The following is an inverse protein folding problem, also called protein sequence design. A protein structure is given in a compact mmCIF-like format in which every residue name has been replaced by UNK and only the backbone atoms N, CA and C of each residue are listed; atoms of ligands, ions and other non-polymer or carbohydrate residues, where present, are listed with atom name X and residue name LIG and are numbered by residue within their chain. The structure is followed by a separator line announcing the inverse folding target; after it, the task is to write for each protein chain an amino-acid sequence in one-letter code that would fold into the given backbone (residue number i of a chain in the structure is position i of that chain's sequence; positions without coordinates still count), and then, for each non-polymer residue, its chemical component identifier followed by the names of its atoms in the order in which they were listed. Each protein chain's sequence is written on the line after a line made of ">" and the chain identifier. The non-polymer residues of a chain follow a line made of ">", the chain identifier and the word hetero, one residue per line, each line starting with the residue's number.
data_IF_057328700103
#
_entry.id   IF_057328700103
#
_cell.length_a   1.000
_cell.length_b   1.000
_cell.length_c   1.000
_cell.angle_alpha   90.00
_cell.angle_beta   90.00
_cell.angle_gamma   90.00
#
_symmetry.space_group_name_H-M   'P 1'
#
loop_
_entity.id
_entity.type
_entity.pdbx_description
1 polymer ?
#
# COMPACT_ATOMS: atom_id res chain seq x y z
N UNK A 1 -3.58 -32.62 -16.18
CA UNK A 1 -4.41 -32.48 -14.99
C UNK A 1 -4.13 -33.07 -13.81
N UNK A 2 -3.19 -32.24 -13.08
CA UNK A 2 -1.98 -32.23 -11.79
C UNK A 2 -2.67 -32.21 -10.70
N UNK A 3 -3.54 -32.55 -9.84
CA UNK A 3 -4.06 -33.06 -8.53
C UNK A 3 -3.07 -32.49 -7.69
N UNK A 4 -3.10 -31.22 -6.87
CA UNK A 4 -2.39 -30.50 -6.05
C UNK A 4 -2.89 -31.00 -4.66
N UNK A 5 -2.28 -31.70 -3.67
CA UNK A 5 -2.89 -31.93 -2.86
C UNK A 5 -2.48 -31.06 -1.22
N UNK A 6 -3.73 -30.48 -0.89
CA UNK A 6 -3.43 -29.70 0.22
C UNK A 6 -3.04 -30.40 1.30
N UNK A 7 -1.91 -30.21 2.24
CA UNK A 7 -1.80 -30.88 3.25
C UNK A 7 -2.48 -29.64 4.64
N UNK A 8 -2.96 -29.44 5.21
CA UNK A 8 -3.35 -28.80 6.46
C UNK A 8 -2.40 -29.33 7.68
N UNK A 9 -1.41 -28.52 8.10
CA UNK A 9 -1.17 -29.28 9.14
C UNK A 9 -1.53 -28.20 10.40
N UNK A 10 -2.27 -28.90 11.24
CA UNK A 10 -2.89 -28.66 12.48
C UNK A 10 -1.62 -28.59 13.53
N UNK A 11 -1.49 -27.40 14.40
CA UNK A 11 -0.75 -27.27 15.47
C UNK A 11 -1.38 -27.85 16.73
N UNK A 12 -0.83 -28.72 17.59
CA UNK A 12 -1.55 -29.07 18.57
C UNK A 12 -0.91 -28.80 19.40
N UNK A 13 -2.10 -28.08 20.46
CA UNK A 13 -1.34 -27.68 21.83
C UNK A 13 -1.42 -28.18 22.81
N UNK A 14 0.05 -28.94 23.66
CA UNK A 14 -0.20 -29.80 24.22
C UNK A 14 -0.63 -29.54 25.91
N UNK A 15 -1.65 -29.59 26.94
CA UNK A 15 -2.02 -29.40 27.95
C UNK A 15 -1.61 -30.25 29.00
N UNK A 16 -0.37 -29.79 29.68
CA UNK A 16 0.00 -30.71 30.97
C UNK A 16 -0.69 -30.48 32.50
N UNK A 17 -1.82 -31.74 32.33
CA UNK A 17 -2.51 -31.28 33.42
C UNK A 17 -1.84 -32.45 34.60
N UNK A 18 -1.38 -32.12 35.70
CA UNK A 18 -1.30 -33.43 37.06
C UNK A 18 -2.12 -32.98 37.56
N UNK A 19 -2.96 -34.27 38.44
CA UNK A 19 -3.86 -34.41 39.49
C UNK A 19 -4.06 -36.09 39.62
N UNK A 20 -3.70 -36.46 40.86
CA UNK A 20 -3.84 -37.67 41.08
C UNK A 20 -5.81 -37.46 41.82
N UNK A 21 -6.43 -38.73 41.34
CA UNK A 21 -7.21 -38.96 42.38
C UNK A 21 -9.03 -39.75 41.48
N UNK A 22 -8.25 -40.89 41.91
CA UNK A 22 -9.88 -42.07 42.12
C UNK A 22 -11.28 -42.29 41.61
N UNK A 23 -11.16 -43.50 40.84
CA UNK A 23 -12.62 -44.31 40.56
C UNK A 23 -13.72 -43.10 40.05
N UNK A 24 -14.28 -43.22 38.51
CA UNK A 24 -15.73 -44.14 38.91
C UNK A 24 -15.57 -43.80 36.75
N UNK A 25 -16.58 -44.54 36.53
CA UNK A 25 -16.51 -44.11 34.87
C UNK A 25 -17.33 -42.95 34.25
N UNK A 26 -17.14 -41.98 33.37
CA UNK A 26 -18.04 -41.76 32.20
C UNK A 26 -17.44 -41.89 31.01
N UNK A 27 -17.95 -42.04 29.77
CA UNK A 27 -18.30 -41.40 28.64
C UNK A 27 -17.57 -40.57 27.91
N UNK A 28 -16.90 -41.42 26.57
CA UNK A 28 -16.15 -40.67 25.25
C UNK A 28 -17.47 -40.20 24.52
N UNK A 29 -17.23 -38.99 24.09
CA UNK A 29 -18.05 -38.17 23.48
C UNK A 29 -17.17 -38.82 22.08
N UNK A 30 -17.92 -39.07 21.27
CA UNK A 30 -17.91 -39.04 19.37
C UNK A 30 -17.81 -38.16 18.74
N UNK A 31 -16.94 -38.28 17.47
CA UNK A 31 -17.36 -37.12 16.59
C UNK A 31 -18.29 -37.52 16.13
N UNK A 32 -18.49 -35.85 15.94
CA UNK A 32 -19.56 -35.24 15.13
C UNK A 32 -19.47 -34.87 13.64
N UNK A 33 -19.94 -35.27 12.62
CA UNK A 33 -19.31 -35.07 10.98
C UNK A 33 -19.98 -33.98 10.22
N UNK A 34 -19.62 -32.99 9.43
CA UNK A 34 -19.65 -31.89 8.58
C UNK A 34 -20.55 -32.76 7.88
N UNK A 35 -21.56 -31.98 7.60
CA UNK A 35 -22.37 -31.95 6.20
C UNK A 35 -23.19 -30.54 6.09
N UNK A 36 -22.59 -29.38 5.30
CA UNK A 36 -23.29 -27.82 4.41
C UNK A 36 -24.24 -28.11 4.11
N UNK A 37 -25.14 -27.37 4.06
CA UNK A 37 -26.59 -27.21 3.10
C UNK A 37 -26.67 -25.82 2.91
N UNK A 38 -26.14 -25.25 1.68
CA UNK A 38 -27.20 -23.90 1.17
C UNK A 38 -26.86 -24.10 -0.19
N UNK A 39 -27.75 -24.28 -0.94
CA UNK A 39 -28.11 -24.21 -2.04
C UNK A 39 -29.83 -23.57 -2.10
N UNK A 40 -29.65 -22.14 -2.92
CA UNK A 40 -30.56 -22.08 -3.84
C UNK A 40 -30.45 -20.54 -4.20
N UNK A 41 -30.34 -20.37 -5.18
CA UNK A 41 -30.46 -19.03 -6.30
C UNK A 41 -32.24 -18.96 -6.97
N UNK A 42 -31.84 -17.66 -7.77
CA UNK A 42 -33.10 -17.78 -8.61
C UNK A 42 -34.69 -17.66 -7.91
N UNK A 43 -35.55 -16.61 -8.02
CA UNK A 43 -35.48 -15.36 -9.68
C UNK A 43 -36.34 -14.20 -9.37
N UNK A 44 -36.04 -13.80 -10.61
CA UNK A 44 -36.88 -12.21 -10.18
C UNK A 44 -37.89 -12.33 -10.86
N UNK A 45 -38.93 -10.98 -10.45
CA UNK A 45 -39.95 -10.86 -11.54
C UNK A 45 -40.50 -9.29 -11.11
N UNK A 46 -40.66 -8.37 -12.70
CA UNK A 46 -40.59 -7.26 -12.36
C UNK A 46 -41.99 -6.74 -12.46
N UNK A 47 -42.65 -5.58 -11.69
CA UNK A 47 -43.89 -4.89 -11.94
C UNK A 47 -43.93 -3.72 -11.40
N UNK A 48 -43.65 -2.46 -12.58
CA UNK A 48 -43.58 -1.08 -11.58
C UNK A 48 -45.26 -0.76 -11.20
N UNK A 49 -45.34 0.03 -10.29
CA UNK A 49 -46.27 0.91 -10.11
C UNK A 49 -46.17 2.42 -8.80
N UNK A 50 -46.62 3.26 -9.16
CA UNK A 50 -45.77 4.62 -8.48
C UNK A 50 -47.49 5.19 -8.03
N UNK A 51 -46.80 5.53 -6.95
CA UNK A 51 -47.83 6.56 -6.64
C UNK A 51 -48.94 6.25 -6.09
N UNK A 52 -49.71 6.36 -4.46
CA UNK A 52 -50.32 7.21 -3.65
C UNK A 52 -50.51 7.09 -2.20
N UNK A 53 -50.24 7.60 -1.14
CA UNK A 53 -50.96 8.37 -0.51
C UNK A 53 -50.29 8.69 1.28
N UNK A 54 -49.89 9.96 1.33
CA UNK A 54 -49.77 10.22 2.69
C UNK A 54 -51.14 10.51 3.61
N UNK A 55 -50.55 9.97 5.18
CA UNK A 55 -50.93 11.25 5.87
C UNK A 55 -50.44 10.38 7.41
N UNK A 56 -49.15 10.98 7.49
CA UNK A 56 -48.96 11.58 9.32
C UNK A 56 -48.83 11.26 10.31
N UNK A 57 -47.64 11.04 10.70
CA UNK A 57 -47.05 11.11 12.20
C UNK A 57 -45.65 12.03 12.07
N UNK A 58 -45.85 12.77 12.98
CA UNK A 58 -45.03 13.91 12.96
C UNK A 58 -43.27 13.66 13.63
N UNK A 59 -42.42 14.25 13.29
CA UNK A 59 -41.39 15.07 14.24
C UNK A 59 -41.00 16.39 13.40
N UNK A 60 -40.99 17.23 13.33
CA UNK A 60 -40.35 18.10 12.61
C UNK A 60 -39.13 18.72 13.05
N UNK A 61 -37.80 18.90 12.25
CA UNK A 61 -37.33 20.00 12.37
C UNK A 61 -35.94 19.87 11.34
N UNK A 62 -36.33 20.22 10.39
CA UNK A 62 -35.42 20.74 9.18
C UNK A 62 -35.99 21.55 7.46
N UNK A 63 -35.64 22.57 7.86
CA UNK A 63 -35.14 23.68 6.85
C UNK A 63 -36.36 24.72 6.46
N UNK A 64 -35.12 25.95 6.49
CA UNK A 64 -34.68 27.25 5.66
C UNK A 64 -36.14 28.05 5.37
N UNK A 65 -35.42 29.34 5.73
CA UNK A 65 -36.19 30.85 5.10
C UNK A 65 -34.97 31.75 5.42
N UNK A 66 -34.69 32.20 4.23
CA UNK A 66 -35.22 32.93 3.11
C UNK A 66 -33.58 33.47 2.43
N UNK A 67 -33.73 33.34 1.00
CA UNK A 67 -33.03 34.06 0.21
C UNK A 67 -34.14 34.99 -0.28
N UNK A 68 -33.52 36.00 -0.09
CA UNK A 68 -34.05 37.04 -1.77
C UNK A 68 -33.40 38.93 -0.67
N UNK A 69 -32.68 39.22 -1.91
CA UNK A 69 -32.65 41.00 -2.06
C UNK A 69 -31.08 41.35 -1.28
N UNK A 70 -30.25 41.95 -1.94
CA UNK A 70 -29.52 42.89 -2.47
C UNK A 70 -29.67 44.36 -1.14
N UNK A 71 -28.57 44.84 -0.14
CA UNK A 71 -28.27 45.83 -0.03
C UNK A 71 -26.90 46.38 0.82
N UNK A 72 -25.94 47.22 0.29
CA UNK A 72 -24.72 47.17 0.99
C UNK A 72 -24.72 47.06 2.62
N UNK A 73 -23.71 46.85 3.19
CA UNK A 73 -22.66 47.32 4.36
C UNK A 73 -21.91 45.92 5.06
N UNK A 74 -21.02 46.66 5.57
CA UNK A 74 -19.89 45.52 6.29
C UNK A 74 -20.18 44.57 7.04
N UNK A 75 -19.94 43.49 8.01
CA UNK A 75 -19.60 42.95 9.28
C UNK A 75 -18.76 42.10 8.53
N UNK A 76 -17.16 42.16 8.94
CA UNK A 76 -16.58 41.12 9.43
C UNK A 76 -16.86 39.81 10.57
N UNK A 77 -16.76 38.50 9.46
CA UNK A 77 -16.83 37.81 10.22
C UNK A 77 -15.76 36.63 9.65
N UNK A 78 -14.59 37.13 9.36
CA UNK A 78 -13.27 36.20 9.22
C UNK A 78 -13.78 34.77 10.11
N UNK A 79 -14.34 33.56 9.72
CA UNK A 79 -14.14 31.96 10.08
C UNK A 79 -12.71 32.40 9.69
N UNK A 80 -11.57 32.22 10.64
CA UNK A 80 -10.65 31.52 10.42
C UNK A 80 -10.71 30.09 10.74
N UNK A 81 -11.04 29.54 9.85
CA UNK A 81 -11.01 28.41 9.38
C UNK A 81 -9.18 28.07 8.49
N UNK A 82 -8.46 27.79 9.53
CA UNK A 82 -7.21 27.79 8.94
C UNK A 82 -7.05 26.76 7.96
N UNK A 83 -6.95 27.71 6.78
CA UNK A 83 -6.81 26.81 5.43
C UNK A 83 -5.34 25.89 5.24
N UNK A 84 -5.38 24.99 6.06
CA UNK A 84 -4.12 24.67 5.57
C UNK A 84 -3.86 24.27 4.12
N UNK A 85 -2.68 25.08 3.87
CA UNK A 85 -2.55 24.69 3.20
C UNK A 85 -1.41 23.63 2.84
N UNK A 86 -2.18 22.24 2.41
CA UNK A 86 -1.19 21.47 2.67
C UNK A 86 -0.89 21.13 1.07
N UNK A 87 -0.09 21.92 0.50
CA UNK A 87 0.25 21.36 -0.90
C UNK A 87 0.95 19.63 -0.58
N UNK A 88 0.20 19.03 -1.33
CA UNK A 88 0.84 17.85 -1.39
C UNK A 88 2.14 17.33 -2.55
N UNK A 89 3.02 16.70 -1.53
CA UNK A 89 4.64 16.58 -2.23
C UNK A 89 4.26 15.22 -2.78
N UNK A 90 4.61 15.09 -4.31
CA UNK A 90 4.75 13.74 -4.91
C UNK A 90 6.10 13.08 -4.59
N UNK A 91 6.25 11.73 -4.42
CA UNK A 91 7.26 10.86 -4.50
C UNK A 91 7.29 10.00 -5.23
N UNK A 92 8.61 8.96 -5.53
CA UNK A 92 8.20 7.47 -6.60
C UNK A 92 8.80 6.41 -5.70
N UNK A 93 8.23 5.54 -5.31
CA UNK A 93 9.17 4.57 -4.66
C UNK A 93 9.47 3.63 -5.64
N UNK A 94 11.06 3.11 -5.72
CA UNK A 94 11.85 2.73 -7.11
C UNK A 94 12.63 1.32 -6.01
N UNK A 95 12.31 0.34 -6.52
CA UNK A 95 13.06 -0.78 -7.26
C UNK A 95 12.80 -1.32 -8.59
N UNK A 96 13.04 -0.42 -9.81
CA UNK A 96 12.07 -0.32 -10.45
C UNK A 96 9.99 0.32 -10.12
N UNK A 97 9.60 0.96 -10.67
CA UNK A 97 8.60 1.93 -10.33
C UNK A 97 7.55 0.62 -9.43
N UNK A 98 7.35 0.70 -7.57
CA UNK A 98 6.72 -0.04 -7.48
C UNK A 98 5.11 -0.07 -7.71
N UNK A 99 4.10 -0.60 -7.73
CA UNK A 99 2.98 -0.43 -7.85
C UNK A 99 1.97 -1.42 -6.92
N UNK A 100 1.23 -1.02 -5.81
CA UNK A 100 0.28 -1.54 -4.54
C UNK A 100 0.46 -1.24 -3.83
N UNK A 101 1.87 -0.44 -3.27
CA UNK A 101 2.18 -0.59 -1.95
C UNK A 101 1.23 0.76 -1.35
N UNK A 102 1.02 0.47 0.00
CA UNK A 102 -0.44 0.94 0.64
C UNK A 102 1.05 1.87 1.47
N UNK A 103 0.76 3.61 1.58
CA UNK A 103 1.25 4.29 2.04
C UNK A 103 0.38 5.29 2.67
N UNK A 104 0.77 5.95 4.22
CA UNK A 104 -0.23 6.64 5.21
C UNK A 104 0.65 7.89 5.20
N UNK A 105 -0.07 9.11 5.43
CA UNK A 105 0.55 10.19 6.04
C UNK A 105 -0.50 11.66 6.79
N UNK A 106 -0.21 11.59 8.17
CA UNK A 106 -1.49 12.10 8.19
C UNK A 106 -2.77 11.57 8.74
N UNK A 107 -3.85 12.34 7.47
CA UNK A 107 -5.05 11.29 7.34
C UNK A 107 -5.07 11.15 5.39
N UNK A 108 -3.82 10.98 5.27
CA UNK A 108 -3.76 10.74 3.64
C UNK A 108 -3.37 9.42 3.81
N UNK A 109 -4.06 8.49 3.25
CA UNK A 109 -4.03 7.32 2.81
C UNK A 109 -4.16 6.87 1.34
N UNK A 110 -2.75 5.88 0.37
CA UNK A 110 -3.27 5.54 -0.90
C UNK A 110 -2.42 4.19 -0.80
N UNK A 111 -2.21 4.17 -2.20
CA UNK A 111 -1.26 3.01 -3.32
C UNK A 111 -0.85 3.71 -3.78
N UNK A 112 0.97 3.21 -3.81
CA UNK A 112 1.50 3.48 -5.22
C UNK A 112 1.50 2.97 -6.39
N UNK A 113 1.15 4.37 -7.40
CA UNK A 113 0.45 4.22 -8.78
C UNK A 113 1.45 2.87 -10.00
N UNK A 114 1.38 2.53 -10.89
CA UNK A 114 2.34 2.41 -11.78
C UNK A 114 3.18 2.66 -12.16
N UNK A 115 3.48 3.79 -11.68
CA UNK A 115 5.08 4.75 -11.75
C UNK A 115 5.72 4.56 -9.94
N UNK A 116 4.68 4.07 -9.35
CA UNK A 116 5.27 4.53 -7.92
C UNK A 116 5.27 5.12 -7.73
N UNK A 117 4.03 6.14 -8.16
CA UNK A 117 3.87 7.61 -7.25
C UNK A 117 3.21 7.29 -5.84
N UNK A 118 3.69 7.87 -5.12
CA UNK A 118 2.56 8.24 -3.69
C UNK A 118 2.75 10.37 -3.81
N UNK A 119 1.60 10.62 -2.90
CA UNK A 119 1.43 11.49 -2.66
C UNK A 119 0.68 12.02 -1.26
N UNK A 120 2.07 13.04 -0.50
CA UNK A 120 1.59 13.20 0.51
C UNK A 120 1.89 14.47 1.37
N UNK A 121 1.11 14.85 2.19
CA UNK A 121 1.55 16.40 2.53
C UNK A 121 2.58 16.84 3.96
N UNK A 122 3.23 15.43 4.47
CA UNK A 122 3.42 15.18 5.90
C UNK A 122 4.41 14.55 5.76
N UNK A 123 5.03 14.15 6.56
CA UNK A 123 5.92 12.86 7.29
C UNK A 123 5.54 12.81 8.60
N UNK A 124 6.09 11.78 9.10
CA UNK A 124 6.17 10.52 8.76
C UNK A 124 5.11 10.28 7.80
N UNK A 125 5.79 9.41 6.89
CA UNK A 125 5.37 8.39 5.18
C UNK A 125 5.35 7.08 5.84
N UNK A 126 4.30 6.11 6.09
CA UNK A 126 4.65 4.72 6.55
C UNK A 126 4.16 4.37 5.36
N UNK A 127 4.95 3.16 4.76
CA UNK A 127 4.81 2.26 4.29
C UNK A 127 4.95 0.81 4.15
N UNK A 128 3.78 0.02 3.68
CA UNK A 128 3.08 -1.55 3.98
C UNK A 128 2.84 -2.12 2.69
N UNK A 129 2.72 -3.09 2.66
CA UNK A 129 1.80 -4.23 2.33
C UNK A 129 0.83 -4.91 3.14
N UNK A 130 -0.86 -4.64 3.15
CA UNK A 130 -0.94 -5.23 3.95
C UNK A 130 -0.58 -4.70 5.59
N UNK A 131 -0.68 -5.89 6.45
CA UNK A 131 -0.12 -6.01 7.82
C UNK A 131 1.48 -5.68 8.17
N UNK A 132 2.25 -6.07 7.04
CA UNK A 132 3.60 -5.81 6.63
C UNK A 132 3.82 -4.74 7.00
N UNK A 133 4.80 -4.63 7.54
CA UNK A 133 5.28 -3.08 7.57
C UNK A 133 6.66 -2.91 6.54
N UNK A 134 6.87 -1.90 5.60
CA UNK A 134 8.09 -2.00 4.52
C UNK A 134 9.17 -0.95 5.38
N UNK A 135 8.66 0.14 5.57
CA UNK A 135 9.44 1.04 6.81
C UNK A 135 8.77 2.89 6.65
N UNK A 136 9.29 3.49 7.37
CA UNK A 136 9.07 4.97 7.81
C UNK A 136 10.01 6.09 6.69
N UNK A 137 9.57 6.82 5.92
CA UNK A 137 9.86 8.11 5.39
C UNK A 137 9.73 8.76 6.37
N UNK A 138 11.03 9.41 7.58
CA UNK A 138 10.63 10.82 7.86
C UNK A 138 11.01 11.73 7.46
N UNK A 139 11.96 12.33 5.82
CA UNK A 139 11.66 12.90 5.42
C UNK A 139 11.67 12.62 3.96
N UNK A 140 10.83 13.47 2.78
CA UNK A 140 11.09 13.64 1.38
C UNK A 140 12.38 13.33 0.88
N UNK A 141 12.86 12.82 -0.19
CA UNK A 141 14.46 12.87 -0.37
C UNK A 141 13.74 13.67 -1.39
N UNK A 142 15.03 14.71 -1.81
CA UNK A 142 15.41 15.87 -2.42
C UNK A 142 14.97 15.72 -3.89
N UNK A 143 15.17 14.73 -4.04
CA UNK A 143 14.89 13.96 -5.69
C UNK A 143 13.41 13.62 -6.04
N UNK A 144 12.75 13.26 -4.88
CA UNK A 144 11.37 12.41 -4.87
C UNK A 144 11.50 11.55 -5.04
N UNK A 145 12.70 10.39 -5.55
CA UNK A 145 12.79 9.25 -5.34
C UNK A 145 13.20 8.68 -4.37
N UNK A 146 12.62 7.46 -3.76
CA UNK A 146 12.10 7.04 -2.52
C UNK A 146 12.36 5.14 -2.75
N UNK A 147 14.11 4.63 -2.80
CA UNK A 147 14.84 3.12 -3.04
C UNK A 147 14.48 2.88 -1.62
N UNK A 148 14.63 1.12 -1.75
CA UNK A 148 14.24 0.47 -0.42
C UNK A 148 15.47 0.93 1.05
N UNK A 149 15.99 1.78 0.60
CA UNK A 149 17.76 2.07 1.70
C UNK A 149 17.16 3.27 2.48
N UNK A 150 16.23 3.90 1.85
CA UNK A 150 15.91 4.99 2.28
C UNK A 150 14.73 4.81 3.44
N UNK A 151 14.14 3.66 3.37
CA UNK A 151 13.01 3.25 4.27
C UNK A 151 13.67 2.82 5.29
N UNK A 152 14.76 2.46 5.59
CA UNK A 152 15.27 1.73 6.49
C UNK A 152 16.42 2.71 7.41
N UNK A 153 15.90 2.79 8.76
CA UNK A 153 16.12 3.55 9.71
C UNK A 153 17.90 3.51 10.24
N UNK A 154 18.72 4.71 10.08
CA UNK A 154 20.38 4.02 10.01
C UNK A 154 20.83 3.67 8.81
N UNK A 155 20.20 3.47 7.70
CA UNK A 155 21.28 3.06 6.66
C UNK A 155 20.84 3.96 5.45
N UNK A 156 22.41 3.94 5.04
CA UNK A 156 22.68 5.50 3.87
C UNK A 156 21.88 4.89 2.49
N UNK A 157 21.73 5.90 1.88
CA UNK A 157 21.29 6.08 0.47
C UNK A 157 21.95 4.97 -0.95
N UNK A 158 23.73 5.35 -0.27
CA UNK A 158 24.77 4.68 -1.10
C UNK A 158 24.89 3.15 -0.34
N UNK A 159 24.40 2.90 0.90
CA UNK A 159 24.43 1.45 1.43
C UNK A 159 23.63 0.32 0.77
N UNK A 160 23.61 -0.28 -0.53
CA UNK A 160 22.75 -0.95 -1.03
C UNK A 160 23.15 -2.88 -0.52
N UNK A 161 24.47 -2.51 -0.46
CA UNK A 161 25.15 -3.79 0.78
C UNK A 161 24.33 -3.69 2.33
N UNK A 162 23.99 -3.12 2.49
CA UNK A 162 23.17 -3.82 4.18
C UNK A 162 22.13 -4.57 3.72
N UNK A 163 22.58 -5.51 5.07
CA UNK A 163 21.68 -6.73 5.17
C UNK A 163 19.89 -6.62 5.27
N UNK A 164 19.68 -5.59 5.49
CA UNK A 164 17.85 -5.30 5.68
C UNK A 164 17.35 -4.71 4.49
N UNK A 165 18.75 -3.94 3.52
CA UNK A 165 18.54 -3.02 2.38
C UNK A 165 18.27 -4.57 1.01
N UNK A 166 18.87 -5.54 1.11
CA UNK A 166 19.28 -6.71 0.37
C UNK A 166 17.65 -7.40 0.55
N UNK A 167 17.74 -7.23 1.85
CA UNK A 167 15.95 -8.43 2.28
C UNK A 167 15.32 -7.77 1.63
N UNK A 168 14.62 -6.43 1.70
CA UNK A 168 13.46 -5.41 1.48
C UNK A 168 13.72 -5.92 -0.07
N UNK A 169 14.87 -5.40 -0.94
CA UNK A 169 14.94 -5.77 -2.59
C UNK A 169 14.46 -6.99 -3.10
N UNK A 170 14.92 -8.16 -1.44
CA UNK A 170 14.38 -9.60 -2.40
C UNK A 170 12.98 -9.84 -2.08
N UNK A 171 11.84 -9.18 -0.79
CA UNK A 171 11.17 -8.86 -0.46
C UNK A 171 10.28 -8.53 -2.35
N UNK A 172 10.60 -7.17 -2.46
CA UNK A 172 9.57 -6.21 -3.31
C UNK A 172 9.50 -7.43 -4.67
N UNK A 173 10.74 -7.46 -4.97
CA UNK A 173 11.07 -8.29 -6.35
C UNK A 173 10.55 -9.89 -6.46
N UNK A 174 10.53 -10.34 -5.20
CA UNK A 174 10.21 -11.75 -4.92
C UNK A 174 8.41 -11.70 -5.61
N UNK A 175 7.69 -10.38 -4.77
CA UNK A 175 6.47 -10.67 -4.65
C UNK A 175 5.50 -9.87 -6.11
N UNK A 176 6.24 -9.35 -7.11
CA UNK A 176 5.93 -9.07 -8.62
C UNK A 176 5.18 -9.93 -9.08
N UNK A 177 4.45 -9.56 -9.65
CA UNK A 177 3.29 -10.68 -10.51
C UNK A 177 3.67 -11.30 -11.40
N UNK A 178 4.36 -11.17 -12.00
CA UNK A 178 4.75 -11.95 -13.69
C UNK A 178 6.18 -12.11 -13.41
N UNK A 179 6.76 -11.53 -12.46
CA UNK A 179 8.25 -12.17 -12.14
C UNK A 179 9.12 -11.12 -13.24
N UNK A 180 8.95 -10.34 -14.04
CA UNK A 180 9.33 -9.21 -15.15
C UNK A 180 9.40 -8.33 -13.83
N UNK A 181 10.76 -7.89 -12.90
CA UNK A 181 11.07 -7.04 -12.23
C UNK A 181 11.66 -5.98 -13.44
N UNK A 182 12.40 -6.35 -14.13
CA UNK A 182 12.89 -5.45 -15.41
C UNK A 182 12.01 -3.87 -15.75
N UNK A 183 10.33 -3.88 -15.48
CA UNK A 183 9.33 -2.65 -15.96
C UNK A 183 9.28 -2.06 -14.61
N UNK A 184 7.81 -2.80 -14.02
CA UNK A 184 6.88 -2.11 -12.70
C UNK A 184 6.84 -3.62 -12.03
N UNK A 185 7.70 -3.52 -10.35
CA UNK A 185 7.03 -4.56 -9.29
C UNK A 185 5.53 -4.04 -9.12
N UNK A 186 5.15 -5.21 -9.47
CA UNK A 186 3.86 -4.85 -9.39
C UNK A 186 2.81 -5.65 -8.28
N UNK A 187 2.39 -5.50 -6.97
CA UNK A 187 2.07 -6.25 -5.53
C UNK A 187 0.61 -6.52 -5.90
N UNK A 188 -0.12 -7.85 -6.16
CA UNK A 188 -1.31 -8.23 -6.65
C UNK A 188 -2.06 -7.61 -4.68
N UNK A 189 -3.16 -7.61 -4.84
CA UNK A 189 -3.81 -7.16 -3.98
C UNK A 189 -4.35 -8.46 -2.90
N UNK A 190 -4.04 -9.56 -3.75
CA UNK A 190 -4.21 -11.21 -2.97
C UNK A 190 -2.85 -11.27 -1.97
N UNK A 191 -1.79 -10.15 -2.26
CA UNK A 191 -0.67 -10.83 -1.65
C UNK A 191 -1.43 -10.10 -0.05
N UNK A 192 -1.74 -8.60 -0.28
CA UNK A 192 -1.90 -7.65 0.94
C UNK A 192 -2.95 -8.27 1.98
N UNK A 193 -4.01 -9.13 0.93
CA UNK A 193 -5.06 -10.04 1.58
C UNK A 193 -4.24 -10.78 2.52
N UNK A 194 -3.39 -11.77 2.40
CA UNK A 194 -2.69 -12.86 2.56
C UNK A 194 -1.67 -12.20 3.87
N UNK A 195 -1.47 -10.97 4.13
CA UNK A 195 -0.66 -10.61 5.28
C UNK A 195 -1.54 -10.12 6.23
N UNK A 196 -2.74 -9.29 5.52
CA UNK A 196 -3.12 -9.26 6.78
C UNK A 196 -4.23 -9.83 7.80
N UNK A 197 -4.66 -11.23 6.95
CA UNK A 197 -4.40 -12.74 7.35
C UNK A 197 -4.02 -13.34 8.79
N UNK A 198 -2.27 -12.58 8.76
CA UNK A 198 -1.47 -12.99 9.81
C UNK A 198 -1.63 -11.70 10.57
N UNK A 199 -2.21 -10.37 10.44
CA UNK A 199 -1.78 -9.36 10.78
C UNK A 199 -0.33 -9.09 11.20
N UNK A 200 -0.17 -8.37 12.72
CA UNK A 200 0.57 -8.16 13.13
C UNK A 200 2.28 -9.32 13.12
N UNK A 201 1.82 -10.52 13.38
CA UNK A 201 2.32 -11.29 13.30
C UNK A 201 3.33 -11.32 12.15
N UNK A 202 2.55 -10.86 11.16
CA UNK A 202 3.90 -10.99 9.60
C UNK A 202 5.09 -10.53 10.19
N UNK A 203 5.06 -9.26 10.71
CA UNK A 203 6.04 -8.23 10.79
C UNK A 203 7.44 -9.03 11.33
N UNK A 204 7.30 -10.10 12.40
CA UNK A 204 8.18 -11.15 13.26
C UNK A 204 8.81 -11.63 12.33
N UNK A 205 8.17 -12.46 11.25
CA UNK A 205 8.26 -13.25 10.44
C UNK A 205 9.69 -13.13 9.50
N UNK A 206 10.68 -14.20 9.61
CA UNK A 206 11.40 -13.84 8.36
C UNK A 206 10.98 -14.30 6.58
N UNK A 207 12.12 -13.74 6.09
CA UNK A 207 11.80 -13.32 4.50
C UNK A 207 11.38 -14.70 3.90
N UNK A 208 11.77 -16.12 4.26
CA UNK A 208 11.25 -17.59 3.97
C UNK A 208 9.97 -17.46 4.18
N UNK A 209 9.90 -17.61 5.64
CA UNK A 209 8.40 -17.92 6.20
C UNK A 209 7.14 -16.66 5.49
N UNK A 210 7.89 -15.36 5.21
CA UNK A 210 7.21 -14.40 4.40
C UNK A 210 6.75 -15.28 3.15
N UNK A 211 7.44 -14.94 2.28
CA UNK A 211 7.20 -15.51 0.89
C UNK A 211 6.49 -16.78 0.81
N UNK A 212 6.22 -17.99 1.98
CA UNK A 212 5.87 -19.08 2.23
C UNK A 212 4.20 -18.80 1.91
N UNK A 213 3.94 -17.69 2.53
CA UNK A 213 2.53 -17.50 2.99
C UNK A 213 2.25 -17.10 1.97
N UNK A 214 2.56 -16.18 0.72
CA UNK A 214 2.19 -16.00 -0.80
C UNK A 214 2.29 -17.02 -1.88
N UNK A 215 2.94 -18.51 -1.55
CA UNK A 215 3.86 -18.78 -2.39
C UNK A 215 4.57 -18.37 -3.83
N UNK A 216 5.60 -17.51 -3.08
CA UNK A 216 6.43 -16.94 -3.69
C UNK A 216 7.67 -17.42 -3.69
N UNK A 217 8.98 -17.41 -4.80
CA UNK A 217 9.61 -17.98 -4.80
C UNK A 217 10.66 -16.86 -4.69
N UNK A 218 12.04 -16.70 -3.41
CA UNK A 218 12.89 -15.92 -3.09
C UNK A 218 13.60 -15.81 -4.41
N UNK A 219 13.75 -14.61 -4.66
CA UNK A 219 14.62 -13.77 -5.75
C UNK A 219 16.23 -13.97 -4.96
N UNK A 220 17.23 -14.47 -5.75
CA UNK A 220 18.60 -14.51 -4.87
C UNK A 220 19.15 -12.94 -4.69
N UNK A 221 19.54 -12.97 -3.55
CA UNK A 221 20.11 -11.60 -2.86
C UNK A 221 20.87 -11.31 -3.76
N UNK A 222 21.93 -11.35 -4.32
CA UNK A 222 22.98 -10.86 -5.39
C UNK A 222 22.13 -10.23 -6.21
N UNK A 223 21.23 -11.02 -6.85
CA UNK A 223 20.07 -10.69 -8.69
C UNK A 223 19.06 -9.42 -7.83
N UNK A 224 18.66 -9.20 -6.93
CA UNK A 224 18.12 -8.31 -6.12
C UNK A 224 18.88 -6.87 -6.16
N UNK A 225 20.06 -7.15 -5.34
CA UNK A 225 21.14 -5.67 -5.14
C UNK A 225 21.22 -5.12 -6.51
N UNK A 226 22.06 -5.90 -7.84
CA UNK A 226 22.43 -5.76 -8.76
C UNK A 226 20.89 -4.90 -9.19
N UNK A 227 19.76 -5.68 -9.11
CA UNK A 227 18.49 -4.70 -9.91
C UNK A 227 18.36 -3.48 -9.43
N UNK A 228 18.57 -3.52 -7.47
CA UNK A 228 18.35 -2.31 -7.18
C UNK A 228 19.40 -1.02 -7.43
N UNK A 229 20.69 -1.68 -8.07
CA UNK A 229 21.69 -0.59 -8.15
C UNK A 229 21.47 -0.19 -9.83
N UNK A 230 21.07 -0.72 -10.42
CA UNK A 230 20.87 -0.24 -12.19
C UNK A 230 19.82 0.33 -11.93
N UNK A 231 18.39 0.68 -11.18
CA UNK A 231 17.04 0.98 -10.88
C UNK A 231 17.59 2.64 -10.22
N UNK A 232 18.24 2.57 -9.56
CA UNK A 232 18.60 3.86 -8.61
C UNK A 232 19.69 4.45 -9.54
N UNK A 233 20.75 4.18 -10.72
CA UNK A 233 21.69 4.62 -11.55
C UNK A 233 20.56 5.23 -12.66
N UNK A 234 19.65 4.34 -13.04
CA UNK A 234 19.00 4.79 -14.48
C UNK A 234 18.01 5.95 -13.79
N UNK A 235 17.52 6.15 -12.62
CA UNK A 235 16.56 6.75 -11.86
C UNK A 235 17.39 8.00 -11.62
N UNK A 236 18.54 8.14 -11.36
CA UNK A 236 19.33 9.44 -11.13
C UNK A 236 20.03 10.04 -12.25
N UNK A 237 20.08 9.10 -13.58
CA UNK A 237 20.90 9.64 -14.94
C UNK A 237 19.56 10.37 -15.54
N UNK A 238 18.00 10.02 -15.56
CA UNK A 238 17.13 10.74 -16.24
C UNK A 238 16.65 12.24 -15.53
N UNK A 239 17.56 12.47 -14.24
CA UNK A 239 17.38 13.57 -13.40
C UNK A 239 18.28 14.63 -13.90
N UNK A 240 19.59 13.95 -14.55
CA UNK A 240 20.62 14.60 -15.63
C UNK A 240 20.52 15.37 -16.42
N UNK A 241 19.36 14.59 -17.45
CA UNK A 241 19.98 15.10 -18.70
C UNK A 241 18.12 16.43 -19.06
N UNK A 242 17.71 16.73 -17.60
CA UNK A 242 16.75 17.54 -17.93
C UNK A 242 17.45 19.42 -18.01
N UNK A 243 18.62 18.92 -17.77
CA UNK A 243 19.43 20.30 -17.92
C UNK A 243 20.24 21.03 -18.88
N UNK A 244 20.59 20.27 -19.94
CA UNK A 244 21.61 20.78 -20.94
C UNK A 244 20.76 21.18 -21.98
N UNK A 245 19.75 21.24 -22.08
CA UNK A 245 18.78 21.61 -23.65
C UNK A 245 18.52 23.61 -23.51
N UNK A 246 19.23 24.09 -22.37
CA UNK A 246 18.67 25.24 -22.33
C UNK A 246 20.18 26.26 -22.06
N UNK A 247 21.27 26.00 -23.03
CA UNK A 247 22.48 26.98 -23.10
C UNK A 247 22.67 26.72 -24.32
N UNK A 248 22.26 26.89 -25.52
CA UNK A 248 22.88 26.81 -26.91
C UNK A 248 22.23 27.68 -27.90
N UNK A 249 21.15 29.27 -27.18
CA UNK A 249 20.80 30.10 -27.56
C UNK A 249 21.49 31.07 -27.16
N UNK A 250 22.41 32.29 -28.22
CA UNK A 250 22.79 33.62 -27.96
C UNK A 250 24.37 33.58 -27.71
N UNK A 251 24.98 33.00 -28.32
CA UNK A 251 26.72 33.43 -28.66
C UNK A 251 26.83 33.62 -30.10
N UNK A 252 26.13 33.21 -31.09
CA UNK A 252 26.61 33.94 -32.49
C UNK A 252 26.07 34.88 -33.64
N UNK A 253 25.52 35.95 -33.02
CA UNK A 253 24.86 37.29 -33.71
C UNK A 253 25.89 38.13 -34.21
N UNK A 254 26.94 38.51 -33.14
CA UNK A 254 27.63 39.64 -33.07
C UNK A 254 28.85 39.59 -33.86
N UNK A 255 29.12 38.38 -35.02
CA UNK A 255 30.80 37.97 -35.49
C UNK A 255 30.21 38.07 -37.05
N UNK A 256 29.35 38.86 -37.34
CA UNK A 256 29.03 38.88 -39.12
C UNK A 256 28.18 40.20 -39.42
N UNK A 257 28.78 41.40 -38.32
CA UNK A 257 27.93 42.77 -38.81
C UNK A 257 29.42 43.70 -38.96
N UNK A 258 30.46 43.78 -39.87
CA UNK A 258 31.03 45.20 -39.78
C UNK A 258 32.19 44.87 -41.25
N UNK A 259 31.51 45.12 -42.49
CA UNK A 259 32.07 45.74 -44.01
C UNK A 259 32.45 44.51 -44.58
#
# INVERSE_FOLDING_TARGET
>A
MLKRTLIVSALALTIIACGSGSSDDKEVPDLIELVNDTNQEANATDTDQILNDANASENPDVNQILNDTNATEGSNTGSDIPDLDTTLKKGYLIDAPVEGVAYACGKIEGYTTSTGEFSCSDVPIEFSIGAYALGTLDKLTDDGRVFPQDLIDGVSRDNTTDEKVVKMAQLLQSLDDDGNISNIIKIDKSVESRFNELGEEINGLDLDSILAVVDKDKVVADNARKHLQETMRSALSDSLEGEEEGIIDNILDDALGGK
#
